data_IF_914569764653
#
_entry.id   IF_914569764653
#
_cell.length_a   1.000
_cell.length_b   1.000
_cell.length_c   1.000
_cell.angle_alpha   90.00
_cell.angle_beta   90.00
_cell.angle_gamma   90.00
#
_symmetry.space_group_name_H-M   'P 1'
#
loop_
_entity.id
_entity.type
_entity.pdbx_description
1 polymer ?
#
# COMPACT_ATOMS: atom_id res chain seq x y z
N UNK A 1 6.67 -17.66 9.70
CA UNK A 1 5.35 -17.75 10.79
C UNK A 1 4.28 -18.42 9.87
N UNK A 2 3.36 -18.68 10.79
CA UNK A 2 2.39 -19.15 10.64
C UNK A 2 1.15 -18.00 10.33
N UNK A 3 0.79 -17.78 8.63
CA UNK A 3 0.26 -16.99 8.21
C UNK A 3 -1.28 -16.74 8.66
N UNK A 4 -1.27 -17.44 9.78
CA UNK A 4 -2.45 -17.12 10.94
C UNK A 4 -1.55 -15.88 12.10
N UNK A 5 -0.96 -16.43 12.66
CA UNK A 5 0.01 -15.43 13.27
C UNK A 5 -0.04 -13.81 12.64
N UNK A 6 0.63 -14.37 11.46
CA UNK A 6 0.37 -12.64 10.82
C UNK A 6 -0.51 -12.01 10.51
N UNK A 7 -1.74 -12.56 9.96
CA UNK A 7 -2.96 -12.43 9.90
C UNK A 7 -3.18 -11.27 11.34
N UNK A 8 -3.32 -12.27 12.00
CA UNK A 8 -3.46 -11.55 13.85
C UNK A 8 -2.87 -10.26 14.01
N UNK A 9 -1.64 -10.48 14.04
CA UNK A 9 -0.68 -9.29 13.96
C UNK A 9 -1.02 -7.80 13.23
N UNK A 10 -1.19 -8.31 11.96
CA UNK A 10 -1.76 -7.29 10.84
C UNK A 10 -3.02 -6.61 11.26
N UNK A 11 -3.86 -7.26 11.51
CA UNK A 11 -5.27 -6.84 11.99
C UNK A 11 -5.17 -6.09 13.63
N UNK A 12 -4.71 -6.79 14.20
CA UNK A 12 -4.45 -6.01 15.62
C UNK A 12 -4.10 -4.91 15.58
N UNK A 13 -3.00 -4.72 15.17
CA UNK A 13 -2.46 -3.22 15.21
C UNK A 13 -3.10 -2.19 14.30
N UNK A 14 -3.91 -2.64 12.83
CA UNK A 14 -4.51 -1.54 12.59
C UNK A 14 -5.74 -1.61 13.24
N UNK A 15 -6.42 -2.15 13.96
CA UNK A 15 -7.81 -1.90 15.03
C UNK A 15 -7.06 -0.98 16.12
N UNK A 16 -5.83 -1.03 16.72
CA UNK A 16 -5.70 -0.44 17.40
C UNK A 16 -5.39 0.94 17.00
N UNK A 17 -4.85 1.21 15.48
CA UNK A 17 -4.74 2.42 14.83
C UNK A 17 -6.15 3.44 14.91
N UNK A 18 -6.98 2.40 14.27
CA UNK A 18 -8.32 3.16 14.59
C UNK A 18 -8.64 3.39 15.76
N UNK A 19 -8.73 2.54 16.89
CA UNK A 19 -8.93 2.85 18.41
C UNK A 19 -8.45 4.51 19.00
N UNK A 20 -6.96 4.63 18.40
CA UNK A 20 -5.94 5.54 18.59
C UNK A 20 -6.36 7.08 18.00
N UNK A 21 -7.64 6.82 16.81
CA UNK A 21 -8.34 7.87 16.04
C UNK A 21 -8.06 8.29 14.67
N UNK A 22 -7.09 7.52 14.40
CA UNK A 22 -6.43 7.56 13.48
C UNK A 22 -7.25 8.07 12.20
N UNK A 23 -7.13 8.69 10.89
CA UNK A 23 -8.35 8.52 9.72
C UNK A 23 -7.89 7.10 9.07
N UNK A 24 -8.69 6.07 8.79
CA UNK A 24 -8.59 5.13 7.71
C UNK A 24 -7.84 5.12 6.52
N UNK A 25 -8.12 6.49 6.13
CA UNK A 25 -6.53 6.14 5.05
C UNK A 25 -5.11 5.82 5.46
N UNK A 26 -4.96 6.62 6.27
CA UNK A 26 -3.35 6.82 7.15
C UNK A 26 -3.27 5.42 8.25
N UNK A 27 -4.12 4.79 8.44
CA UNK A 27 -4.11 3.45 9.29
C UNK A 27 -3.31 2.30 8.56
N UNK A 28 -4.47 2.59 6.91
CA UNK A 28 -4.39 1.70 5.84
C UNK A 28 -3.07 1.94 5.21
N UNK A 29 -2.21 2.79 5.20
CA UNK A 29 -0.80 3.23 4.20
C UNK A 29 0.17 2.99 5.78
N UNK A 30 -0.16 3.42 6.91
CA UNK A 30 1.24 2.92 7.88
C UNK A 30 1.24 1.19 7.60
N UNK A 31 0.08 0.42 7.66
CA UNK A 31 0.31 -1.30 7.74
C UNK A 31 0.79 -1.61 6.74
N UNK A 32 0.23 -1.04 5.86
CA UNK A 32 0.69 -1.79 3.95
C UNK A 32 2.22 -1.06 4.18
N UNK A 33 2.64 -0.20 4.77
CA UNK A 33 4.35 0.07 4.60
C UNK A 33 4.99 -0.41 5.06
N UNK A 34 4.57 -0.40 6.47
CA UNK A 34 5.61 -1.41 7.46
C UNK A 34 5.21 -3.18 6.75
N UNK A 35 4.25 -3.65 7.07
CA UNK A 35 4.28 -4.90 6.10
C UNK A 35 4.89 -5.36 5.09
N UNK A 36 4.89 -4.47 3.44
CA UNK A 36 5.80 -4.33 2.76
C UNK A 36 7.78 -4.14 3.46
N UNK A 37 7.80 -3.62 4.03
CA UNK A 37 9.03 -3.34 4.91
C UNK A 37 9.15 -4.91 5.44
N UNK A 38 8.77 -5.75 6.45
CA UNK A 38 9.05 -6.43 6.80
C UNK A 38 8.78 -7.53 6.34
N UNK A 39 7.81 -7.79 5.39
CA UNK A 39 7.33 -8.82 4.41
C UNK A 39 8.17 -9.70 3.20
N UNK A 40 8.43 -8.23 2.41
CA UNK A 40 8.56 -7.99 1.34
C UNK A 40 10.47 -7.93 0.92
N UNK A 41 11.14 -7.79 1.99
CA UNK A 41 12.90 -7.73 1.77
C UNK A 41 13.02 -6.34 1.90
N UNK A 42 12.37 -5.31 3.01
CA UNK A 42 12.62 -4.37 3.74
C UNK A 42 13.00 -3.53 2.84
N UNK A 43 14.13 -2.68 2.88
CA UNK A 43 14.45 -1.37 2.47
C UNK A 43 13.95 -1.64 0.80
N UNK A 44 14.47 -2.90 -0.22
CA UNK A 44 14.32 -2.88 -1.79
C UNK A 44 13.06 -2.96 -1.59
N UNK A 45 12.26 -3.54 -0.39
CA UNK A 45 10.99 -3.48 -1.33
C UNK A 45 10.23 -1.67 -0.90
N UNK A 46 10.57 -0.77 -0.77
CA UNK A 46 10.04 0.15 -0.49
C UNK A 46 10.44 1.13 -1.72
N UNK A 47 11.34 0.63 -2.47
CA UNK A 47 11.44 1.08 -4.05
C UNK A 47 10.47 0.84 -4.84
N UNK A 48 9.77 0.01 -4.52
CA UNK A 48 8.57 -0.72 -5.30
C UNK A 48 7.43 0.54 -5.20
N UNK A 49 7.66 0.83 -3.76
CA UNK A 49 6.23 1.50 -3.71
C UNK A 49 6.65 3.14 -4.32
N UNK A 50 8.11 3.46 -4.45
CA UNK A 50 7.86 4.64 -5.50
C UNK A 50 7.91 4.41 -7.00
N UNK A 51 8.30 3.25 -7.29
CA UNK A 51 7.83 2.76 -9.04
C UNK A 51 6.55 2.70 -9.42
N UNK A 52 5.79 1.73 -8.23
CA UNK A 52 4.42 1.12 -8.30
C UNK A 52 3.90 3.15 -8.25
N UNK A 53 3.90 4.17 -7.88
CA UNK A 53 3.43 5.53 -7.70
C UNK A 53 3.55 5.66 -9.00
N UNK A 54 4.81 5.57 -9.47
CA UNK A 54 4.83 6.51 -10.91
C UNK A 54 4.28 6.07 -11.80
N UNK A 55 4.48 4.57 -12.00
CA UNK A 55 3.18 3.87 -12.68
C UNK A 55 2.01 3.98 -12.92
N UNK A 56 1.70 4.34 -11.75
CA UNK A 56 0.17 4.81 -11.17
C UNK A 56 -0.41 6.03 -11.90
N UNK A 57 0.44 7.28 -11.83
CA UNK A 57 0.46 8.69 -12.60
C UNK A 57 0.80 7.89 -13.92
N UNK A 58 1.55 7.88 -14.46
CA UNK A 58 1.69 7.85 -15.83
C UNK A 58 0.88 6.89 -16.72
N UNK A 59 0.15 5.86 -15.97
CA UNK A 59 -1.14 4.74 -16.97
C UNK A 59 -2.21 6.51 -16.57
N UNK A 60 -2.07 7.26 -17.44
CA UNK A 60 -3.48 8.39 -18.34
C UNK A 60 -4.45 7.23 -18.65
N UNK A 61 -5.19 6.34 -18.03
CA UNK A 61 -6.65 6.32 -18.44
C UNK A 61 -7.21 7.21 -19.51
N UNK A 62 -7.06 8.39 -19.97
CA UNK A 62 -6.96 9.23 -20.77
C UNK A 62 -6.41 8.79 -22.02
N UNK A 63 -5.23 7.76 -22.57
CA UNK A 63 -4.73 7.75 -24.04
C UNK A 63 -5.86 7.51 -24.66
N UNK A 64 -6.49 6.85 -24.29
CA UNK A 64 -7.21 6.34 -25.00
C UNK A 64 -8.33 7.41 -25.76
N UNK A 65 -8.84 8.68 -25.13
CA UNK A 65 -9.38 9.94 -25.39
C UNK A 65 -8.60 10.56 -26.71
N UNK A 66 -7.28 11.01 -26.91
CA UNK A 66 -6.68 11.68 -27.67
C UNK A 66 -6.95 10.55 -29.49
N UNK A 67 -6.78 9.19 -28.55
CA UNK A 67 -6.54 8.17 -30.09
C UNK A 67 -8.06 7.68 -30.55
N UNK A 68 -8.85 8.08 -29.99
CA UNK A 68 -10.33 8.19 -30.93
C UNK A 68 -10.54 9.55 -31.76
N UNK A 69 -10.00 10.52 -31.87
CA UNK A 69 -9.83 12.00 -31.70
C UNK A 69 -9.41 12.12 -32.95
N UNK A 70 -8.15 11.32 -32.87
CA UNK A 70 -7.29 11.25 -34.36
C UNK A 70 -7.88 10.13 -35.45
#
# INVERSE_FOLDING_TARGET
>A
MEWSITLVGMFGVLTLLFLAGMPVAFAFLLINVVGLYVFMGGEKALALLVTSAFDSVATFVLVTVPLFIL
#
